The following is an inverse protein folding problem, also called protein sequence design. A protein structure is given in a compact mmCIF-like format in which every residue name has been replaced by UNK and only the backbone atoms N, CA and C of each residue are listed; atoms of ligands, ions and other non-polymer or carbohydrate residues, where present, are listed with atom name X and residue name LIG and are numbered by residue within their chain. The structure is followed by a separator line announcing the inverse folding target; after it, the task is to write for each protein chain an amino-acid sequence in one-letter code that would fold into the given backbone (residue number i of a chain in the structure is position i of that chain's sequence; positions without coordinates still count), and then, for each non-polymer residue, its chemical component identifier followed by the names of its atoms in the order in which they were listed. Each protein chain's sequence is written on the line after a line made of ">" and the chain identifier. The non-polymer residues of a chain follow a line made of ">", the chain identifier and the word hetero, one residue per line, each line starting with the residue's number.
data_IF_039320068979
#
_entry.id   IF_039320068979
#
_cell.length_a   1.000
_cell.length_b   1.000
_cell.length_c   1.000
_cell.angle_alpha   90.00
_cell.angle_beta   90.00
_cell.angle_gamma   90.00
#
_symmetry.space_group_name_H-M   'P 1'
#
loop_
_entity.id
_entity.type
_entity.pdbx_description
1 polymer ?
#
# COMPACT_ATOMS: atom_id res chain seq x y z
N UNK A 1 -48.84 25.76 -65.75
CA UNK A 1 -48.67 24.67 -64.59
C UNK A 1 -46.95 24.16 -65.80
N UNK A 2 -45.65 24.77 -64.71
CA UNK A 2 -44.64 23.97 -64.82
C UNK A 2 -44.15 23.71 -63.11
N UNK A 3 -43.88 22.56 -63.18
CA UNK A 3 -43.37 21.83 -62.12
C UNK A 3 -42.88 23.24 -60.50
N UNK A 4 -43.25 22.17 -59.18
CA UNK A 4 -42.00 22.61 -58.30
C UNK A 4 -40.68 21.87 -58.46
N UNK A 5 -39.98 22.85 -57.89
CA UNK A 5 -38.85 22.46 -57.58
C UNK A 5 -38.38 21.73 -56.83
N UNK A 6 -37.75 19.99 -56.80
CA UNK A 6 -36.88 19.09 -56.05
C UNK A 6 -36.26 19.35 -55.75
N UNK A 7 -35.55 20.23 -54.53
CA UNK A 7 -34.65 20.40 -53.72
C UNK A 7 -34.25 18.64 -52.71
N UNK A 8 -33.47 17.94 -52.95
CA UNK A 8 -32.64 17.17 -51.81
C UNK A 8 -32.53 17.88 -50.71
N UNK A 9 -33.03 16.67 -50.11
CA UNK A 9 -32.89 16.82 -48.46
C UNK A 9 -31.42 16.15 -48.56
N UNK A 10 -30.56 17.05 -48.46
CA UNK A 10 -29.33 16.51 -47.78
C UNK A 10 -29.25 16.23 -46.36
N UNK A 11 -29.67 15.26 -45.89
CA UNK A 11 -29.11 14.63 -44.46
C UNK A 11 -27.72 14.73 -44.41
N UNK A 12 -27.36 15.59 -43.52
CA UNK A 12 -26.20 16.05 -42.49
C UNK A 12 -25.80 15.20 -41.81
N UNK A 13 -25.08 14.10 -42.06
CA UNK A 13 -24.58 12.81 -41.22
C UNK A 13 -23.55 13.89 -40.33
N UNK A 14 -23.74 14.14 -39.09
CA UNK A 14 -22.87 14.86 -38.15
C UNK A 14 -21.88 13.58 -38.01
N UNK A 15 -20.68 13.49 -38.43
CA UNK A 15 -19.91 12.00 -37.54
C UNK A 15 -19.40 13.18 -36.35
N UNK A 16 -20.38 12.81 -35.15
CA UNK A 16 -19.56 12.72 -33.51
C UNK A 16 -18.32 11.87 -33.44
N UNK A 17 -17.23 12.56 -33.82
CA UNK A 17 -15.53 11.57 -33.52
C UNK A 17 -15.56 12.07 -31.61
N UNK A 18 -16.23 11.16 -31.20
CA UNK A 18 -15.72 10.63 -29.83
C UNK A 18 -14.16 10.83 -29.61
N UNK A 19 -13.50 12.23 -29.34
CA UNK A 19 -12.15 11.87 -29.39
C UNK A 19 -11.49 11.39 -28.38
N UNK A 20 -12.03 9.78 -27.78
CA UNK A 20 -11.55 9.52 -26.59
C UNK A 20 -10.20 9.85 -26.29
N UNK A 21 -9.93 10.77 -25.25
CA UNK A 21 -8.74 11.01 -24.78
C UNK A 21 -8.09 9.57 -23.69
N UNK A 22 -7.32 9.19 -24.60
CA UNK A 22 -6.35 8.49 -23.46
C UNK A 22 -5.43 8.91 -22.97
N UNK A 23 -5.85 8.57 -21.21
CA UNK A 23 -5.29 9.16 -20.37
C UNK A 23 -4.03 8.83 -20.80
N UNK A 24 -2.73 9.73 -20.70
CA UNK A 24 -1.82 9.02 -20.45
C UNK A 24 -1.07 7.91 -19.70
N UNK A 25 -0.43 7.24 -20.30
CA UNK A 25 0.18 6.16 -18.78
C UNK A 25 1.72 6.32 -18.57
N UNK A 26 2.13 6.49 -17.35
CA UNK A 26 3.07 6.32 -16.62
C UNK A 26 3.78 5.65 -16.93
N UNK A 27 5.06 5.44 -17.18
CA UNK A 27 6.23 4.46 -16.79
C UNK A 27 6.56 4.54 -16.04
N UNK A 28 7.33 3.42 -15.41
CA UNK A 28 7.91 3.67 -13.80
C UNK A 28 9.02 2.34 -13.60
N UNK A 29 10.06 2.07 -13.88
CA UNK A 29 11.15 1.51 -13.34
C UNK A 29 11.25 0.58 -12.30
N UNK A 30 10.73 -0.41 -11.90
CA UNK A 30 10.96 -0.90 -10.78
C UNK A 30 12.86 -0.81 -10.09
N UNK A 31 12.73 -0.60 -8.72
CA UNK A 31 14.12 -0.42 -8.12
C UNK A 31 14.10 -0.74 -6.49
N UNK A 32 15.09 -0.44 -6.21
CA UNK A 32 15.07 -1.01 -4.33
C UNK A 32 14.40 0.55 -3.35
N UNK A 33 13.48 1.79 -4.38
CA UNK A 33 12.95 2.16 -3.89
C UNK A 33 13.66 3.06 -2.62
N UNK A 34 14.40 3.81 -2.35
CA UNK A 34 15.51 4.26 -1.52
C UNK A 34 14.93 5.70 -0.71
N UNK A 35 14.00 6.46 -1.01
CA UNK A 35 13.21 6.92 -0.25
C UNK A 35 12.06 6.36 0.20
N UNK A 36 11.98 5.20 0.56
CA UNK A 36 10.53 4.87 1.12
C UNK A 36 10.73 4.60 2.25
N UNK A 37 9.89 5.27 3.51
CA UNK A 37 9.81 4.19 5.07
C UNK A 37 9.80 3.15 5.11
N UNK A 38 10.70 2.40 5.45
CA UNK A 38 10.65 1.12 5.78
C UNK A 38 11.14 0.27 6.61
N UNK A 39 10.95 0.92 8.21
CA UNK A 39 11.32 0.51 9.33
C UNK A 39 10.20 -0.97 9.76
N UNK A 40 11.27 -1.86 10.07
CA UNK A 40 10.72 -3.10 10.76
C UNK A 40 10.57 -3.08 12.39
N UNK A 41 10.76 -2.43 12.61
CA UNK A 41 10.62 -1.89 14.39
C UNK A 41 11.61 -3.02 15.16
N UNK A 42 12.72 -3.48 14.49
CA UNK A 42 13.83 -4.61 15.67
C UNK A 42 13.91 -4.42 16.32
N UNK A 43 13.41 -4.77 17.74
CA UNK A 43 14.31 -4.74 18.53
C UNK A 43 13.64 -3.56 19.33
N UNK A 44 12.75 -3.12 19.54
CA UNK A 44 11.87 -1.77 19.95
C UNK A 44 10.50 -2.15 19.94
N UNK A 45 10.07 -2.70 19.87
CA UNK A 45 8.53 -2.97 19.47
C UNK A 45 7.86 -2.64 20.83
N UNK A 46 8.37 -2.81 22.09
CA UNK A 46 8.24 -2.71 23.74
C UNK A 46 8.11 -0.75 23.51
N UNK A 47 9.42 -0.40 23.33
CA UNK A 47 9.69 1.28 23.39
C UNK A 47 8.24 2.13 22.33
N UNK A 48 8.23 1.69 21.50
CA UNK A 48 7.24 2.04 20.14
C UNK A 48 5.66 1.82 21.01
N UNK A 49 5.54 0.90 21.87
CA UNK A 49 4.18 0.96 22.15
C UNK A 49 4.12 1.49 23.23
N UNK A 50 5.00 1.98 24.66
CA UNK A 50 5.38 2.40 25.50
C UNK A 50 4.99 4.32 25.06
N UNK A 51 5.46 4.74 24.11
CA UNK A 51 4.97 6.00 23.33
C UNK A 51 4.63 6.01 22.52
N UNK A 52 3.52 5.21 22.00
CA UNK A 52 2.58 4.63 20.87
C UNK A 52 1.30 6.00 21.09
N UNK A 53 1.06 5.85 22.64
CA UNK A 53 -0.45 6.86 23.19
C UNK A 53 -0.32 8.55 23.17
N UNK A 54 1.13 8.94 23.06
CA UNK A 54 1.75 10.55 23.02
C UNK A 54 1.74 10.98 21.69
N UNK A 55 2.16 9.79 20.63
CA UNK A 55 2.59 9.73 19.37
C UNK A 55 1.37 9.62 18.56
N UNK A 56 0.25 8.59 18.62
CA UNK A 56 -0.95 8.72 18.08
C UNK A 56 -1.83 10.04 18.72
N UNK A 57 -2.11 10.69 19.68
CA UNK A 57 -2.80 12.08 19.97
C UNK A 57 -2.03 13.26 19.57
N UNK A 58 -0.84 13.33 19.23
CA UNK A 58 -0.21 14.20 18.41
C UNK A 58 -0.60 14.24 16.76
N UNK A 59 -0.43 13.29 15.97
CA UNK A 59 -0.58 12.77 14.65
C UNK A 59 -1.85 13.16 14.54
N UNK A 60 -2.98 12.94 15.57
CA UNK A 60 -4.36 13.32 14.96
C UNK A 60 -4.82 14.78 15.31
N UNK A 61 -4.39 15.14 15.91
CA UNK A 61 -4.06 17.15 16.07
C UNK A 61 -3.87 17.81 15.13
N UNK A 62 -2.38 16.61 14.12
CA UNK A 62 -2.01 17.10 12.97
C UNK A 62 -2.36 16.62 11.51
N UNK A 63 -3.02 15.80 11.54
CA UNK A 63 -3.63 14.92 10.49
C UNK A 63 -4.90 14.44 10.87
N UNK A 64 -5.55 15.43 10.07
CA UNK A 64 -7.25 15.23 10.15
C UNK A 64 -7.97 14.70 9.75
N UNK A 65 -8.16 13.91 8.61
CA UNK A 65 -7.84 13.11 7.84
C UNK A 65 -7.43 11.65 7.94
N UNK A 66 -6.86 11.37 8.93
CA UNK A 66 -6.03 10.18 9.61
C UNK A 66 -7.26 9.88 10.83
N UNK A 67 -7.10 11.25 11.28
CA UNK A 67 -8.34 11.33 12.53
C UNK A 67 -9.37 10.74 12.22
N UNK A 68 -9.92 11.04 11.09
CA UNK A 68 -11.68 11.02 10.96
C UNK A 68 -11.31 9.15 10.51
N UNK A 69 -10.66 8.91 9.69
CA UNK A 69 -10.35 7.51 9.20
C UNK A 69 -10.15 6.17 10.28
N UNK A 70 -9.26 7.10 11.14
CA UNK A 70 -9.05 6.17 12.64
C UNK A 70 -10.36 6.23 13.50
N UNK A 71 -11.07 7.03 13.78
CA UNK A 71 -12.23 6.75 14.38
C UNK A 71 -13.69 6.41 13.70
N UNK A 72 -13.54 6.12 12.32
CA UNK A 72 -14.21 5.29 11.32
C UNK A 72 -13.92 3.71 11.89
N UNK A 73 -12.68 3.80 11.31
CA UNK A 73 -11.94 2.20 11.77
C UNK A 73 -12.29 1.93 13.03
N UNK A 74 -12.37 2.75 14.19
CA UNK A 74 -12.77 2.27 15.44
C UNK A 74 -13.72 1.81 15.35
N UNK A 75 -15.17 2.54 14.70
CA UNK A 75 -16.61 2.39 14.88
C UNK A 75 -16.69 0.67 14.33
N UNK A 76 -16.18 0.72 13.13
CA UNK A 76 -16.09 -0.27 12.29
C UNK A 76 -15.52 -1.76 13.00
N UNK A 77 -14.65 -1.61 13.86
CA UNK A 77 -14.21 -2.52 14.88
C UNK A 77 -15.03 -3.08 15.94
N UNK A 78 -15.53 -2.08 16.83
CA UNK A 78 -16.91 -2.39 17.62
C UNK A 78 -17.92 -3.01 16.90
N UNK A 79 -18.17 -2.64 16.14
CA UNK A 79 -19.61 -3.34 15.28
C UNK A 79 -19.50 -4.85 14.88
N UNK A 80 -17.91 -5.37 14.41
CA UNK A 80 -17.61 -6.68 14.16
C UNK A 80 -17.28 -7.59 15.55
N UNK A 81 -18.29 -8.91 15.47
CA UNK A 81 -17.57 -9.24 16.80
C UNK A 81 -15.99 -10.43 15.87
N UNK A 82 -15.61 -10.46 16.19
CA UNK A 82 -14.13 -10.68 16.53
C UNK A 82 -13.83 -11.59 18.16
N UNK A 83 -13.76 -12.98 18.03
CA UNK A 83 -13.76 -14.06 18.69
C UNK A 83 -12.47 -14.66 18.48
N UNK A 84 -11.49 -14.77 19.17
CA UNK A 84 -10.10 -15.76 19.03
C UNK A 84 -9.34 -14.82 18.75
N UNK A 85 -9.01 -13.59 18.34
CA UNK A 85 -8.59 -12.87 17.66
C UNK A 85 -7.18 -12.65 17.88
N UNK A 86 -6.02 -13.09 17.22
CA UNK A 86 -4.38 -12.63 18.01
C UNK A 86 -3.95 -11.11 18.03
N UNK A 87 -4.59 -10.64 17.22
CA UNK A 87 -4.20 -8.77 17.21
C UNK A 87 -4.40 -8.10 18.67
N UNK A 88 -4.20 -7.25 18.77
CA UNK A 88 -4.71 -6.05 19.58
C UNK A 88 -5.85 -5.30 18.96
N UNK A 89 -6.93 -4.95 19.77
CA UNK A 89 -7.51 -3.81 19.34
C UNK A 89 -7.09 -2.55 18.22
N UNK A 90 -6.06 -2.02 18.27
CA UNK A 90 -5.40 -1.09 18.00
C UNK A 90 -4.67 -1.54 16.46
N UNK A 91 -4.06 -2.65 17.10
CA UNK A 91 -3.30 -3.34 15.34
C UNK A 91 -4.51 -3.54 14.59
N UNK A 92 -5.77 -4.30 15.38
CA UNK A 92 -6.82 -4.82 14.21
C UNK A 92 -7.61 -3.32 13.57
N UNK A 93 -7.70 -2.39 14.28
CA UNK A 93 -8.14 -0.78 13.94
C UNK A 93 -7.35 -0.51 12.64
N UNK A 94 -5.95 -0.27 12.97
CA UNK A 94 -4.80 -0.22 11.67
C UNK A 94 -5.16 -0.92 10.98
N UNK A 95 -5.08 -2.42 10.46
CA UNK A 95 -5.94 -2.82 9.42
C UNK A 95 -6.83 -2.32 8.57
N UNK A 96 -8.27 -2.15 9.40
CA UNK A 96 -9.16 -1.39 9.07
C UNK A 96 -9.03 -0.16 8.15
N UNK A 97 -8.38 0.82 9.17
CA UNK A 97 -8.33 1.87 8.74
C UNK A 97 -6.75 1.98 7.39
N UNK A 98 -6.34 1.00 7.28
CA UNK A 98 -5.17 0.47 5.96
C UNK A 98 -6.43 0.14 4.78
N UNK A 99 -7.65 -0.19 5.03
CA UNK A 99 -8.44 -0.91 4.30
C UNK A 99 -9.19 0.07 3.79
N UNK A 100 -9.54 1.29 4.56
CA UNK A 100 -10.26 1.98 3.75
C UNK A 100 -9.58 3.18 2.83
N UNK A 101 -11.06 3.47 1.66
CA UNK A 101 -10.38 4.51 0.65
C UNK A 101 -10.06 5.83 0.96
N UNK A 102 -10.67 6.13 2.27
CA UNK A 102 -10.18 7.23 2.39
C UNK A 102 -8.31 7.67 2.72
N UNK A 103 -8.27 7.06 3.00
CA UNK A 103 -6.28 6.98 3.52
C UNK A 103 -5.33 5.60 2.92
N UNK A 104 -5.71 4.96 1.95
CA UNK A 104 -5.14 3.96 1.64
C UNK A 104 -4.21 4.54 0.45
N UNK A 105 -4.15 5.50 -0.11
CA UNK A 105 -3.60 6.30 -1.42
C UNK A 105 -2.73 7.45 -0.71
N UNK A 106 -3.36 7.98 0.04
CA UNK A 106 -2.72 9.37 0.93
C UNK A 106 -1.53 8.82 1.72
N UNK A 107 -1.71 7.61 2.54
CA UNK A 107 -0.76 6.60 3.51
C UNK A 107 0.51 6.25 2.63
N UNK A 108 0.24 5.52 1.42
CA UNK A 108 0.91 4.79 0.47
C UNK A 108 2.19 5.94 -0.09
N UNK A 109 1.46 7.11 -0.33
CA UNK A 109 2.29 7.90 -1.36
C UNK A 109 2.86 8.87 -0.16
N UNK A 110 2.82 8.66 0.86
CA UNK A 110 4.06 9.86 2.24
C UNK A 110 4.89 8.72 2.68
N UNK A 111 4.68 7.02 2.52
CA UNK A 111 5.58 6.16 2.79
C UNK A 111 6.61 6.04 2.24
N UNK A 112 6.09 6.28 0.76
CA UNK A 112 7.45 6.49 -0.54
C UNK A 112 7.87 7.29 -0.53
N UNK A 113 7.65 8.48 0.42
CA UNK A 113 8.48 9.76 0.22
C UNK A 113 9.35 9.79 1.51
N UNK A 114 8.59 9.51 2.94
CA UNK A 114 9.05 9.73 4.03
C UNK A 114 10.92 9.15 4.41
N UNK A 115 11.14 8.30 3.92
CA UNK A 115 12.40 7.65 4.03
C UNK A 115 13.62 8.24 3.16
N UNK A 116 13.29 9.37 2.62
CA UNK A 116 14.24 10.75 2.05
C UNK A 116 15.28 11.08 3.17
N UNK A 117 15.03 11.90 4.33
CA UNK A 117 15.66 11.22 5.53
C UNK A 117 14.88 11.57 6.38
N UNK A 118 15.48 11.54 8.00
CA UNK A 118 14.96 11.46 9.57
C UNK A 118 14.31 12.61 9.35
N UNK A 119 14.74 13.83 8.99
CA UNK A 119 14.11 15.38 9.07
C UNK A 119 12.14 14.86 8.50
N UNK A 120 12.60 14.21 7.36
CA UNK A 120 11.13 14.22 6.13
C UNK A 120 10.23 13.09 7.09
N UNK A 121 11.06 12.11 7.57
CA UNK A 121 10.10 11.61 8.50
C UNK A 121 9.57 12.31 9.94
N UNK A 122 10.53 12.92 10.68
CA UNK A 122 9.96 13.51 11.59
C UNK A 122 8.79 14.31 11.47
N UNK A 123 9.36 15.44 10.37
CA UNK A 123 8.80 16.55 10.43
C UNK A 123 7.13 16.26 9.81
N UNK A 124 7.37 15.50 8.56
CA UNK A 124 6.39 15.61 7.36
C UNK A 124 5.61 14.01 7.61
N UNK A 125 6.27 13.32 8.22
CA UNK A 125 5.51 11.67 8.15
C UNK A 125 4.51 11.47 9.12
N UNK A 126 3.05 12.19 9.15
CA UNK A 126 1.69 12.15 9.94
C UNK A 126 1.41 10.77 10.21
N UNK A 127 1.76 10.25 9.92
CA UNK A 127 1.40 8.55 9.81
C UNK A 127 2.08 7.19 10.50
N UNK A 128 2.95 7.91 11.43
CA UNK A 128 3.80 7.09 12.62
C UNK A 128 2.97 6.28 12.82
N UNK A 129 1.92 6.50 13.80
CA UNK A 129 1.13 5.21 14.52
C UNK A 129 0.40 4.34 13.45
N UNK A 130 -0.06 4.30 12.20
CA UNK A 130 -0.79 4.07 11.24
C UNK A 130 0.65 2.86 10.63
N UNK A 131 1.68 3.69 10.47
CA UNK A 131 3.38 2.58 10.15
C UNK A 131 3.01 1.75 10.96
N UNK A 132 3.99 2.25 12.23
CA UNK A 132 3.89 0.77 13.41
C UNK A 132 2.91 -0.15 13.34
N UNK A 133 1.39 0.25 13.96
CA UNK A 133 0.70 -0.47 14.06
C UNK A 133 0.36 -1.72 12.90
N UNK A 134 0.82 -1.34 11.61
CA UNK A 134 0.68 -1.91 10.74
C UNK A 134 1.68 -3.20 10.74
N UNK A 135 2.50 -2.89 10.80
CA UNK A 135 4.32 -3.54 10.42
C UNK A 135 4.09 -4.41 12.08
N UNK A 136 3.82 -4.31 13.30
CA UNK A 136 3.49 -4.89 14.01
C UNK A 136 2.04 -5.83 13.85
N UNK A 137 1.33 -4.89 13.31
CA UNK A 137 -0.04 -6.54 12.92
C UNK A 137 0.39 -7.49 11.87
N UNK A 138 0.75 -7.14 10.76
CA UNK A 138 1.16 -8.07 9.84
C UNK A 138 2.50 -9.05 10.65
N UNK A 139 3.17 -8.92 11.25
CA UNK A 139 4.30 -9.92 12.09
C UNK A 139 3.72 -10.58 13.37
N UNK A 140 2.48 -10.21 13.47
CA UNK A 140 1.85 -10.92 14.82
C UNK A 140 1.01 -11.54 14.03
N UNK A 141 0.40 -11.18 12.70
CA UNK A 141 -0.49 -12.23 11.62
C UNK A 141 0.38 -13.68 11.21
N UNK A 142 1.28 -13.05 10.58
CA UNK A 142 2.65 -13.66 9.89
C UNK A 142 2.66 -14.99 10.76
N UNK A 143 2.98 -14.88 12.40
CA UNK A 143 3.72 -15.54 13.24
C UNK A 143 2.21 -16.73 13.43
N UNK A 144 0.92 -15.82 13.68
CA UNK A 144 -0.23 -16.82 13.86
C UNK A 144 -1.16 -17.57 12.93
N UNK A 145 -0.22 -17.10 11.58
CA UNK A 145 -0.69 -18.43 10.08
C UNK A 145 0.29 -18.95 9.92
N UNK A 146 1.40 -19.14 10.77
CA UNK A 146 2.68 -20.26 10.31
C UNK A 146 3.43 -19.70 9.57
N UNK A 147 3.47 -18.93 9.22
CA UNK A 147 4.76 -18.01 8.75
C UNK A 147 4.77 -18.58 7.00
N UNK A 148 4.20 -18.89 6.30
CA UNK A 148 4.06 -19.39 5.28
C UNK A 148 4.12 -18.56 4.30
N UNK A 149 5.51 -18.57 3.10
CA UNK A 149 4.72 -18.30 1.72
C UNK A 149 3.45 -18.55 0.84
N UNK A 150 2.93 -17.55 0.16
CA UNK A 150 1.60 -17.43 -0.72
C UNK A 150 1.81 -16.64 -2.22
N UNK A 151 1.43 -17.38 -2.97
CA UNK A 151 1.32 -16.51 -4.32
C UNK A 151 0.03 -15.49 -4.25
N UNK A 152 0.12 -14.48 -4.41
CA UNK A 152 -0.43 -13.37 -4.81
C UNK A 152 -0.79 -12.35 -5.91
N UNK A 153 -1.46 -11.95 -6.37
CA UNK A 153 -1.72 -11.18 -7.51
C UNK A 153 -2.48 -9.50 -7.57
N UNK A 154 -1.56 -8.65 -8.17
CA UNK A 154 -1.20 -7.02 -7.93
C UNK A 154 -1.73 -6.53 -9.28
N UNK A 155 -3.04 -5.96 -9.60
CA UNK A 155 -3.12 -4.85 -10.75
C UNK A 155 -2.93 -3.57 -10.52
N UNK A 156 -2.57 -2.92 -11.27
CA UNK A 156 -2.37 -1.69 -11.50
C UNK A 156 -3.20 -0.89 -12.81
N UNK A 157 -3.46 0.25 -12.61
CA UNK A 157 -4.04 1.02 -13.31
C UNK A 157 -3.40 2.48 -13.66
N UNK A 158 -3.03 2.93 -14.85
CA UNK A 158 -2.87 4.15 -15.34
C UNK A 158 -1.14 3.93 -15.22
N UNK A 159 -0.37 2.72 -14.96
CA UNK A 159 0.97 2.72 -14.48
C UNK A 159 1.28 1.66 -15.31
N UNK A 160 2.25 1.82 -15.78
CA UNK A 160 2.68 0.37 -16.31
C UNK A 160 4.46 0.24 -15.87
N UNK A 161 4.55 -0.15 -15.61
CA UNK A 161 6.06 -1.21 -14.82
C UNK A 161 7.01 -1.51 -15.47
N UNK A 162 8.01 -1.56 -15.55
CA UNK A 162 9.37 -1.90 -16.23
C UNK A 162 10.46 -2.47 -15.39
N UNK A 163 10.90 -3.52 -15.55
CA UNK A 163 11.82 -4.31 -14.84
C UNK A 163 12.73 -5.40 -15.65
N UNK A 164 13.95 -6.11 -15.10
CA UNK A 164 14.31 -6.90 -15.77
C UNK A 164 14.61 -8.49 -15.08
N UNK A 165 14.66 -9.31 -16.03
CA UNK A 165 14.31 -10.54 -15.01
C UNK A 165 15.67 -10.45 -14.43
N UNK A 166 16.23 -10.99 -13.18
CA UNK A 166 17.47 -10.98 -11.76
C UNK A 166 17.47 -9.52 -11.21
N UNK A 167 16.60 -8.22 -11.54
CA UNK A 167 16.70 -6.82 -11.18
C UNK A 167 16.07 -7.63 -9.47
N UNK A 168 16.75 -7.17 -8.11
CA UNK A 168 15.84 -6.85 -7.13
C UNK A 168 15.39 -5.58 -6.86
N UNK A 169 14.47 -5.83 -6.26
CA UNK A 169 13.23 -4.76 -6.36
C UNK A 169 12.42 -4.84 -4.89
N UNK A 170 11.56 -3.81 -4.97
CA UNK A 170 10.62 -3.29 -3.38
C UNK A 170 9.22 -2.50 -4.01
N UNK A 171 8.41 -3.17 -3.46
CA UNK A 171 7.21 -1.83 -3.67
C UNK A 171 7.73 -0.62 -2.85
N UNK A 172 7.88 -0.69 -1.59
CA UNK A 172 8.64 0.83 -1.29
C UNK A 172 7.06 1.39 -0.36
N UNK A 173 5.87 0.71 -0.42
CA UNK A 173 4.99 1.17 0.64
C UNK A 173 4.15 -0.80 1.16
N UNK A 174 3.14 -0.10 1.64
CA UNK A 174 2.51 -1.80 1.91
C UNK A 174 1.50 -1.91 0.49
N UNK A 175 1.54 -3.21 0.11
CA UNK A 175 0.84 -3.18 -1.46
C UNK A 175 -0.33 -4.61 -1.24
N UNK A 176 -1.35 -4.04 -1.41
CA UNK A 176 -2.15 -4.62 -1.57
C UNK A 176 -2.82 -5.60 -2.05
N UNK A 177 -2.88 -6.57 -1.97
CA UNK A 177 -2.78 -7.78 -3.14
C UNK A 177 -3.85 -8.57 -3.26
N UNK A 178 -4.32 -9.72 -4.04
CA UNK A 178 -4.96 -10.51 -3.34
C UNK A 178 -4.50 -12.11 -3.60
N UNK A 179 -5.18 -13.35 -2.98
CA UNK A 179 -4.43 -14.40 -2.96
C UNK A 179 -4.75 -14.83 -4.81
N UNK A 180 -3.69 -15.66 -5.23
CA UNK A 180 -3.87 -16.52 -6.90
C UNK A 180 -4.77 -17.24 -6.80
N UNK A 181 -5.92 -16.76 -7.47
CA UNK A 181 -7.09 -17.42 -7.80
C UNK A 181 -6.55 -18.21 -9.46
N UNK A 182 -7.10 -19.80 -8.98
CA UNK A 182 -7.10 -20.38 -10.35
C UNK A 182 -8.00 -20.07 -11.53
N UNK A 183 -8.37 -19.00 -11.38
CA UNK A 183 -9.65 -18.02 -12.17
C UNK A 183 -9.21 -16.62 -12.26
N UNK A 184 -8.23 -16.49 -13.77
CA UNK A 184 -7.46 -15.07 -13.41
C UNK A 184 -8.59 -13.78 -13.56
N UNK A 185 -9.22 -13.08 -12.72
CA UNK A 185 -9.97 -12.07 -13.06
C UNK A 185 -9.15 -11.24 -11.86
N UNK A 186 -8.44 -9.97 -13.20
CA UNK A 186 -7.76 -9.17 -12.89
C UNK A 186 -8.14 -7.76 -12.66
N UNK A 187 -8.29 -7.51 -11.56
CA UNK A 187 -8.07 -5.93 -11.30
C UNK A 187 -7.15 -4.84 -12.24
N UNK A 188 -6.99 -4.00 -12.48
CA UNK A 188 -5.70 -3.51 -12.77
C UNK A 188 -5.52 -4.10 -14.12
N UNK A 189 -5.83 -3.10 -15.49
CA UNK A 189 -4.87 -4.29 -16.63
C UNK A 189 -3.85 -3.38 -17.17
N UNK A 190 -3.29 -2.14 -17.14
CA UNK A 190 -1.94 -1.89 -17.39
C UNK A 190 -0.77 -1.78 -16.80
N UNK A 191 -0.50 -2.87 -15.35
CA UNK A 191 0.56 -3.69 -15.15
C UNK A 191 -0.02 -4.86 -14.14
N UNK A 192 0.28 -6.34 -14.58
CA UNK A 192 0.14 -7.14 -13.38
C UNK A 192 0.82 -7.68 -12.90
N UNK A 193 1.23 -7.43 -11.40
CA UNK A 193 2.43 -8.35 -10.50
C UNK A 193 1.38 -9.61 -10.49
N UNK A 194 2.64 -10.58 -10.36
CA UNK A 194 2.27 -12.33 -9.72
C UNK A 194 3.63 -12.32 -8.66
N UNK A 195 3.23 -12.29 -8.03
CA UNK A 195 4.08 -12.05 -6.16
C UNK A 195 4.06 -13.46 -5.59
N UNK A 196 5.34 -14.32 -5.54
CA UNK A 196 5.53 -14.94 -4.49
C UNK A 196 5.94 -14.66 -3.03
N UNK A 197 5.47 -14.07 -2.22
CA UNK A 197 5.25 -13.06 -1.20
C UNK A 197 5.51 -14.17 0.09
N UNK A 198 6.84 -14.09 1.00
CA UNK A 198 7.21 -15.02 2.17
C UNK A 198 6.62 -13.87 3.72
N UNK A 199 6.35 -12.61 3.43
CA UNK A 199 6.09 -11.53 4.14
C UNK A 199 4.50 -11.14 4.49
N UNK A 200 4.27 -11.23 2.88
CA UNK A 200 2.39 -11.04 3.13
C UNK A 200 1.24 -11.94 3.96
N UNK A 201 0.27 -10.71 4.19
CA UNK A 201 -0.55 -11.97 5.22
C UNK A 201 -1.70 -11.67 4.53
N UNK A 202 -2.45 -12.73 5.04
CA UNK A 202 -4.04 -12.67 5.09
C UNK A 202 -4.71 -11.28 5.93
N UNK A 203 -4.89 -10.71 5.62
CA UNK A 203 -5.92 -9.34 6.23
C UNK A 203 -7.27 -9.57 6.00
N UNK A 204 -7.87 -10.68 5.11
CA UNK A 204 -9.25 -10.71 4.91
C UNK A 204 -10.32 -10.23 6.26
N UNK A 205 -10.32 -10.93 7.39
CA UNK A 205 -11.19 -10.90 8.40
C UNK A 205 -11.29 -9.24 9.35
N UNK A 206 -9.72 -8.58 8.54
CA UNK A 206 -9.99 -7.42 9.59
C UNK A 206 -9.95 -6.37 8.12
N UNK A 207 -10.35 -6.46 7.32
CA UNK A 207 -10.48 -6.03 6.12
C UNK A 207 -11.80 -5.28 6.32
N UNK A 208 -12.31 -3.72 5.68
CA UNK A 208 -13.45 -3.12 5.68
C UNK A 208 -14.17 -3.86 4.12
N UNK A 209 -13.75 -4.65 3.51
CA UNK A 209 -13.97 -5.21 1.92
C UNK A 209 -13.50 -6.92 2.21
N UNK A 210 -13.77 -7.40 3.22
CA UNK A 210 -13.91 -8.98 3.05
C UNK A 210 -13.59 -9.81 1.36
N UNK A 211 -14.30 -9.48 0.77
CA UNK A 211 -14.34 -10.14 -0.85
C UNK A 211 -13.13 -9.76 -1.36
N UNK A 212 -12.23 -8.83 -1.03
CA UNK A 212 -11.08 -8.79 -1.79
C UNK A 212 -10.41 -9.62 -1.50
N UNK A 213 -10.35 -10.93 -0.26
CA UNK A 213 -9.29 -11.53 0.20
C UNK A 213 -7.67 -11.29 -0.03
N UNK A 214 -7.91 -9.47 0.65
CA UNK A 214 -6.65 -9.30 0.55
C UNK A 214 -5.55 -9.41 1.37
N UNK A 215 -4.57 -10.36 0.72
CA UNK A 215 -3.09 -10.38 1.26
C UNK A 215 -2.46 -8.93 1.04
N UNK A 216 -1.55 -8.40 2.33
CA UNK A 216 -1.06 -7.51 2.47
C UNK A 216 0.52 -7.31 2.83
N UNK A 217 1.31 -6.64 1.82
CA UNK A 217 2.71 -6.98 1.84
C UNK A 217 3.60 -5.84 2.25
N UNK A 218 4.40 -6.02 3.44
CA UNK A 218 5.07 -4.80 3.75
C UNK A 218 6.10 -4.38 2.95
N UNK A 219 6.01 -3.52 2.86
CA UNK A 219 6.99 -1.99 2.78
C UNK A 219 8.92 -2.70 2.27
N UNK A 220 9.48 -3.66 3.44
CA UNK A 220 10.76 -3.93 3.44
C UNK A 220 10.90 -5.22 2.74
N UNK A 221 9.68 -5.83 2.30
CA UNK A 221 10.34 -7.07 1.31
C UNK A 221 10.82 -7.09 0.44
N UNK A 222 11.95 -7.31 -0.36
CA UNK A 222 12.51 -7.52 -1.26
C UNK A 222 12.34 -8.66 -2.29
N UNK A 223 12.32 -8.38 -3.67
CA UNK A 223 11.56 -9.36 -4.57
C UNK A 223 13.28 -9.67 -5.53
N UNK A 224 12.98 -10.88 -6.18
CA UNK A 224 13.87 -11.07 -7.40
C UNK A 224 12.63 -10.86 -8.55
N UNK A 225 13.15 -10.87 -9.55
CA UNK A 225 12.22 -10.16 -11.23
C UNK A 225 12.56 -11.65 -11.45
N UNK A 226 11.54 -12.61 -11.54
CA UNK A 226 11.70 -13.91 -12.06
C UNK A 226 11.36 -14.43 -13.49
N UNK A 227 10.48 -13.10 -14.20
CA UNK A 227 9.67 -13.03 -15.48
C UNK A 227 9.26 -11.34 -16.03
N UNK A 228 9.17 -11.65 -16.50
CA UNK A 228 8.56 -10.40 -17.63
C UNK A 228 8.17 -10.86 -18.71
N UNK A 229 6.85 -10.95 -18.89
CA UNK A 229 5.72 -11.70 -20.29
C UNK A 229 4.92 -9.90 -20.32
N UNK A 230 4.15 -10.14 -21.74
CA UNK A 230 3.57 -9.21 -21.97
C UNK A 230 2.01 -9.85 -22.56
N UNK A 231 1.09 -9.01 -22.17
CA UNK A 231 -0.53 -9.27 -22.90
C UNK A 231 -0.72 -8.24 -23.48
N UNK A 232 -0.41 -8.29 -24.83
CA UNK A 232 -0.79 -7.14 -25.44
C UNK A 232 0.23 -5.67 -25.20
N UNK A 233 -0.38 -4.63 -24.50
CA UNK A 233 0.09 -3.73 -23.73
C UNK A 233 0.74 -3.35 -22.23
N UNK A 234 0.00 -4.26 -22.00
CA UNK A 234 0.50 -5.20 -20.27
C UNK A 234 1.43 -5.71 -19.64
N UNK A 235 2.51 -5.13 -19.14
CA UNK A 235 3.61 -6.42 -18.48
C UNK A 235 2.69 -7.03 -17.75
N UNK A 236 3.24 -8.50 -17.50
CA UNK A 236 3.03 -9.15 -16.43
C UNK A 236 4.66 -9.69 -16.12
N UNK A 237 4.44 -9.28 -14.48
CA UNK A 237 5.85 -8.78 -14.17
C UNK A 237 6.01 -10.08 -12.70
N UNK A 238 6.68 -11.17 -13.37
CA UNK A 238 6.75 -12.02 -11.66
C UNK A 238 7.80 -11.88 -10.85
N UNK A 239 7.42 -11.72 -9.64
CA UNK A 239 8.18 -11.39 -8.24
C UNK A 239 8.52 -13.01 -7.45
N UNK A 240 9.70 -13.31 -7.21
CA UNK A 240 9.76 -14.35 -5.64
C UNK A 240 10.34 -13.19 -4.51
N UNK A 241 10.07 -13.38 -3.38
CA UNK A 241 9.89 -13.20 -2.37
C UNK A 241 12.14 -13.15 -2.50
N UNK A 242 12.94 -12.34 -1.82
CA UNK A 242 14.09 -12.75 -1.91
C UNK A 242 15.21 -11.79 -0.23
N UNK A 243 13.83 -11.98 0.39
CA UNK A 243 14.04 -11.86 1.82
C UNK A 243 13.81 -9.99 2.41
N UNK A 244 14.21 -9.28 2.89
CA UNK A 244 13.95 -8.35 3.50
C UNK A 244 15.43 -7.07 3.60
N UNK A 245 14.65 -5.94 3.62
CA UNK A 245 15.37 -4.67 3.35
C UNK A 245 14.92 -3.40 3.96
N UNK A 246 15.92 -2.75 5.21
CA UNK A 246 15.08 -1.94 5.98
C UNK A 246 16.37 -0.81 5.92
N UNK A 247 16.04 0.59 5.44
CA UNK A 247 17.33 1.65 5.35
C UNK A 247 16.72 2.66 6.78
N UNK A 248 16.10 2.40 7.54
CA UNK A 248 15.41 2.72 8.90
C UNK A 248 14.87 1.53 10.14
N UNK A 249 15.52 2.01 11.51
CA UNK A 249 14.87 0.89 12.26
C UNK A 249 15.07 1.77 13.55
N UNK A 250 13.75 1.95 13.85
CA UNK A 250 13.34 2.28 15.24
C UNK A 250 13.33 3.77 15.29
N UNK A 251 13.19 4.29 14.03
CA UNK A 251 13.59 6.02 13.13
C UNK A 251 12.92 6.88 14.80
N UNK A 252 11.58 6.42 15.05
CA UNK A 252 11.53 7.70 16.05
C UNK A 252 11.88 8.22 17.13
N UNK A 253 12.31 6.88 17.86
CA UNK A 253 13.02 6.54 18.67
C UNK A 253 14.44 7.12 19.00
N UNK A 254 15.01 7.37 17.71
CA UNK A 254 16.09 7.60 17.71
C UNK A 254 16.46 9.74 18.43
N UNK A 255 15.61 10.35 18.23
CA UNK A 255 15.17 11.49 18.55
C UNK A 255 15.54 11.61 20.16
N UNK A 256 15.52 10.89 21.25
CA UNK A 256 15.60 11.26 22.66
C UNK A 256 16.86 10.94 22.75
N UNK A 257 17.68 10.83 22.08
CA UNK A 257 19.73 10.42 22.74
C UNK A 257 19.99 11.83 22.35
N UNK A 258 19.68 13.05 21.84
CA UNK A 258 20.45 14.23 21.78
C UNK A 258 19.81 15.12 22.65
N UNK A 259 19.30 15.38 23.56
CA UNK A 259 18.48 16.08 24.81
C UNK A 259 18.89 15.64 25.95
N UNK A 260 19.94 15.09 26.45
CA UNK A 260 20.12 14.74 27.79
C UNK A 260 21.39 14.42 28.61
N UNK A 261 22.22 14.74 28.45
CA UNK A 261 23.22 14.86 29.59
C UNK A 261 24.69 16.21 29.63
N UNK A 262 23.94 17.13 30.14
CA UNK A 262 25.61 17.78 30.56
C UNK A 262 24.77 18.33 32.16
N UNK A 263 24.53 17.19 32.81
CA UNK A 263 24.92 17.63 34.42
C UNK A 263 26.14 17.95 34.65
N UNK A 264 26.36 19.24 35.17
CA UNK A 264 28.13 19.51 35.86
C UNK A 264 28.22 18.68 36.64
N UNK A 265 29.83 18.94 36.95
CA UNK A 265 30.35 18.71 38.17
C UNK A 265 31.63 19.92 38.19
#
# INVERSE_FOLDING_TARGET
>A
WPLPSMAPLAHTLALLAMAVATAAIDVVHMNMVPDSFDDQYRGCRDKMMAVLPALNRSEQQQNKNFSQVWAKATAAWHNKKFTGSPLSSDQAIAIMAYTMNDVYEVFNNAVSIAGRSSQQYREKFHFKTLHFLLTDALATLRDSQGQQCCCVVRGVHNVQFKAQIGDIVRFGRFASTSLCKDTADYFGTDTVFQVHTCHGVDIRDFSVFPQEEEVLVPPFETFKVTDVTWDGKSPRIELRSAGTHSNYNCEWLQGDVTEGTTWGD
#
